data_IF_652022354142
#
_entry.id   IF_652022354142
#
_cell.length_a   1.000
_cell.length_b   1.000
_cell.length_c   1.000
_cell.angle_alpha   90.00
_cell.angle_beta   90.00
_cell.angle_gamma   90.00
#
_symmetry.space_group_name_H-M   'P 1'
#
loop_
_entity.id
_entity.type
_entity.pdbx_description
1 polymer ?
#
# COMPACT_ATOMS: atom_id res chain seq x y z
N UNK A 1 -9.90 -10.89 9.41
CA UNK A 1 -9.62 -11.50 7.93
C UNK A 1 -8.37 -10.14 7.21
N UNK A 2 -7.37 -10.24 7.10
CA UNK A 2 -6.44 -9.48 6.29
C UNK A 2 -7.03 -8.39 5.26
N UNK A 3 -6.85 -7.13 4.48
CA UNK A 3 -7.60 -6.48 3.72
C UNK A 3 -6.14 -6.54 2.89
N UNK A 4 -6.20 -6.58 1.84
CA UNK A 4 -5.30 -5.95 0.84
C UNK A 4 -6.01 -4.43 0.31
N UNK A 5 -5.14 -3.40 0.19
CA UNK A 5 -5.60 -2.16 -0.21
C UNK A 5 -4.70 -2.01 -1.17
N UNK A 6 -5.06 -1.58 -2.65
CA UNK A 6 -3.96 -1.56 -3.55
C UNK A 6 -4.31 0.23 -4.32
N UNK A 7 -3.27 0.98 -4.29
CA UNK A 7 -3.37 2.06 -4.85
C UNK A 7 -2.26 2.38 -5.75
N UNK A 8 -3.11 3.21 -7.07
CA UNK A 8 -2.30 3.59 -7.87
C UNK A 8 -3.11 5.05 -8.81
N UNK A 9 -2.04 5.87 -9.11
CA UNK A 9 -1.96 7.23 -9.32
C UNK A 9 -0.94 7.41 -10.46
N UNK A 10 -1.17 8.92 -11.01
CA UNK A 10 -0.44 9.26 -12.04
C UNK A 10 0.95 9.69 -11.65
N UNK A 11 1.92 8.96 -12.23
CA UNK A 11 3.46 10.06 -10.89
C UNK A 11 4.29 9.65 -12.29
N UNK A 12 4.54 11.28 -12.35
CA UNK A 12 5.61 11.89 -13.43
C UNK A 12 7.27 11.80 -13.35
N UNK A 13 7.60 10.76 -12.06
CA UNK A 13 8.69 10.58 -10.95
C UNK A 13 9.31 11.47 -10.30
N UNK A 14 10.44 11.06 -10.00
CA UNK A 14 11.21 10.15 -10.48
C UNK A 14 11.21 8.80 -9.85
N UNK A 15 11.78 7.74 -10.33
CA UNK A 15 11.34 6.37 -10.28
C UNK A 15 12.85 6.04 -9.48
N UNK A 16 12.57 4.66 -8.75
CA UNK A 16 13.69 3.71 -8.54
C UNK A 16 14.59 4.78 -7.48
N UNK A 17 15.60 4.46 -7.32
CA UNK A 17 16.72 4.49 -6.29
C UNK A 17 16.44 5.50 -5.76
N UNK A 18 16.23 6.83 -6.97
CA UNK A 18 15.68 8.65 -6.73
C UNK A 18 14.83 8.83 -6.15
N UNK A 19 13.96 8.19 -5.56
CA UNK A 19 12.96 8.15 -4.81
C UNK A 19 13.42 8.09 -3.56
N UNK A 20 13.97 7.36 -2.89
CA UNK A 20 14.65 6.98 -1.79
C UNK A 20 14.15 8.02 -0.38
N UNK A 21 15.51 8.66 -1.24
CA UNK A 21 15.89 9.74 0.13
C UNK A 21 14.63 10.63 0.37
N UNK A 22 13.46 11.02 -0.09
CA UNK A 22 12.55 11.87 -0.47
C UNK A 22 11.12 10.88 0.30
N UNK A 23 10.87 9.63 -0.07
CA UNK A 23 10.02 9.36 0.58
C UNK A 23 10.21 8.27 1.89
N UNK A 24 11.56 8.12 2.55
CA UNK A 24 11.95 7.59 3.52
C UNK A 24 11.31 7.86 5.20
N UNK A 25 11.33 9.38 4.95
CA UNK A 25 9.78 9.88 6.18
C UNK A 25 8.81 9.04 5.65
N UNK A 26 8.07 9.11 4.76
CA UNK A 26 6.64 8.65 4.27
C UNK A 26 6.72 7.09 4.84
N UNK A 27 7.84 6.73 4.48
CA UNK A 27 7.62 4.93 4.43
C UNK A 27 7.89 4.84 5.94
N UNK A 28 8.48 5.39 6.50
CA UNK A 28 8.32 5.41 8.63
C UNK A 28 6.99 5.22 9.17
N UNK A 29 6.49 6.64 8.68
CA UNK A 29 5.22 7.35 8.76
C UNK A 29 3.95 5.96 8.50
N UNK A 30 3.96 5.58 7.42
CA UNK A 30 2.90 4.58 7.06
C UNK A 30 3.12 3.11 7.99
N UNK A 31 4.63 2.80 7.83
CA UNK A 31 5.05 1.39 8.84
C UNK A 31 4.12 1.48 10.48
N UNK A 32 3.96 2.63 10.93
CA UNK A 32 3.12 3.19 12.28
C UNK A 32 1.75 3.22 12.11
N UNK A 33 1.29 3.04 10.58
CA UNK A 33 -0.28 3.31 10.69
C UNK A 33 -1.14 2.25 11.38
N UNK A 34 -1.96 2.34 12.24
CA UNK A 34 -2.80 1.29 13.12
C UNK A 34 -3.00 -0.12 11.89
N UNK A 35 -3.20 -1.25 12.64
CA UNK A 35 -2.94 -2.32 11.85
C UNK A 35 -2.38 -2.42 10.24
N UNK A 36 -1.26 -1.96 10.25
CA UNK A 36 -0.84 -2.16 9.20
C UNK A 36 0.30 -3.50 9.43
N UNK A 37 0.62 -4.17 7.90
CA UNK A 37 1.25 -5.00 8.32
C UNK A 37 2.48 -4.99 7.15
N UNK A 38 2.73 -4.78 5.92
CA UNK A 38 3.42 -4.44 5.18
C UNK A 38 2.77 -3.58 3.81
N UNK A 39 3.44 -2.79 3.01
CA UNK A 39 3.23 -2.64 1.70
C UNK A 39 4.68 -3.00 0.89
N UNK A 40 4.16 -3.15 -0.04
CA UNK A 40 4.91 -3.70 -1.29
C UNK A 40 4.61 -1.88 -2.16
N UNK A 41 6.08 -1.21 -2.53
CA UNK A 41 5.61 -0.05 -3.45
C UNK A 41 5.95 -0.17 -4.94
N UNK A 42 4.90 0.16 -6.14
CA UNK A 42 5.59 -0.03 -7.10
C UNK A 42 5.15 1.23 -8.16
N UNK A 43 5.98 0.96 -9.34
CA UNK A 43 6.33 1.75 -9.78
C UNK A 43 5.99 1.52 -11.65
N UNK A 44 5.55 2.23 -12.28
CA UNK A 44 5.45 1.73 -13.83
C UNK A 44 6.60 2.89 -14.93
N UNK A 45 7.81 3.15 -14.89
CA UNK A 45 8.12 4.35 -15.15
C UNK A 45 7.56 4.56 -16.87
N UNK A 46 7.25 3.62 -17.55
CA UNK A 46 6.96 4.08 -18.80
C UNK A 46 5.36 4.50 -18.74
N UNK A 47 4.91 3.98 -18.19
CA UNK A 47 3.27 4.84 -18.26
C UNK A 47 2.95 5.85 -17.38
N UNK A 48 4.09 6.34 -16.32
CA UNK A 48 4.12 7.19 -15.84
C UNK A 48 3.12 6.87 -14.66
N UNK A 49 3.08 5.65 -13.77
CA UNK A 49 2.16 4.96 -12.84
C UNK A 49 3.05 5.12 -11.71
N UNK A 50 2.54 5.00 -10.52
CA UNK A 50 2.84 4.47 -9.12
C UNK A 50 1.88 4.33 -8.11
N UNK A 51 2.30 3.90 -7.02
CA UNK A 51 1.33 3.13 -6.33
C UNK A 51 1.69 2.46 -5.23
N UNK A 52 1.09 1.64 -4.38
CA UNK A 52 1.75 0.97 -3.39
C UNK A 52 1.08 -0.60 -3.28
N UNK A 53 1.29 -1.64 -2.71
CA UNK A 53 0.00 -2.54 -2.41
C UNK A 53 0.21 -2.51 -0.67
N UNK A 54 -0.62 -2.64 -0.05
CA UNK A 54 -0.76 -2.77 1.78
C UNK A 54 -1.68 -4.01 2.04
N UNK A 55 -1.06 -4.81 3.28
CA UNK A 55 -1.89 -5.90 3.97
C UNK A 55 -1.93 -4.57 5.31
N UNK A 56 -3.34 -5.60 5.55
CA UNK A 56 -3.72 -4.69 6.63
C UNK A 56 -4.26 -5.77 7.22
N UNK A 57 -4.43 -5.56 8.59
CA UNK A 57 -4.63 -6.28 9.34
C UNK A 57 -6.02 -6.81 9.64
N UNK A 58 -7.25 -5.68 9.43
CA UNK A 58 -8.20 -6.09 9.15
C UNK A 58 -9.20 -4.70 8.11
N UNK A 59 -10.60 -4.59 7.73
CA UNK A 59 -11.39 -3.57 6.81
C UNK A 59 -11.02 -2.39 7.15
N UNK A 60 -11.23 -1.98 8.74
CA UNK A 60 -11.43 -0.89 9.24
C UNK A 60 -10.49 0.06 9.42
N UNK A 61 -9.07 -1.06 9.56
CA UNK A 61 -7.71 0.53 9.70
C UNK A 61 -7.33 0.04 8.18
N UNK A 62 -7.58 -0.78 7.07
CA UNK A 62 -7.37 -0.05 5.76
C UNK A 62 -7.92 1.14 5.65
N UNK A 63 -9.23 1.04 5.70
CA UNK A 63 -10.56 2.02 5.55
C UNK A 63 -9.90 3.47 6.00
N UNK A 64 -10.03 3.70 7.10
CA UNK A 64 -8.92 4.61 8.08
C UNK A 64 -7.42 5.21 6.88
N UNK A 65 -6.44 4.19 6.89
CA UNK A 65 -5.79 4.11 5.91
C UNK A 65 -5.77 4.74 4.62
N UNK A 66 -6.87 3.95 3.89
CA UNK A 66 -7.28 4.90 2.46
C UNK A 66 -7.51 6.41 2.56
N UNK A 67 -8.75 6.56 3.64
CA UNK A 67 -9.22 7.93 3.52
C UNK A 67 -8.12 8.50 3.54
N UNK A 68 -7.11 8.67 5.09
CA UNK A 68 -6.03 9.91 5.40
C UNK A 68 -5.09 9.43 3.82
N UNK A 69 -4.80 8.99 3.30
CA UNK A 69 -3.42 8.38 2.57
C UNK A 69 -4.16 9.31 1.10
N UNK A 70 -5.05 9.02 0.63
CA UNK A 70 -6.01 9.87 -0.22
C UNK A 70 -5.89 11.32 -0.21
N UNK A 71 -6.36 11.76 0.75
CA UNK A 71 -6.57 13.23 0.97
C UNK A 71 -4.84 13.43 0.96
N UNK A 72 -4.02 12.86 1.59
CA UNK A 72 -2.39 13.30 1.42
C UNK A 72 -1.74 13.66 0.47
N UNK A 73 -2.34 12.40 -0.70
CA UNK A 73 -1.45 12.00 -2.09
C UNK A 73 -2.56 13.46 -2.79
N UNK A 74 -3.39 13.91 -2.26
CA UNK A 74 -4.18 15.03 -3.48
C UNK A 74 -3.56 16.21 -3.02
N UNK A 75 -3.05 16.54 -1.54
CA UNK A 75 -2.10 17.42 -1.22
C UNK A 75 -0.84 17.46 -1.65
N UNK A 76 -0.31 16.21 -2.06
CA UNK A 76 1.03 16.32 -2.81
C UNK A 76 1.18 16.52 -4.51
N UNK A 77 -0.13 16.74 -5.00
CA UNK A 77 -0.45 16.62 -6.27
C UNK A 77 -0.75 15.72 -6.99
N UNK A 78 -0.70 14.24 -6.71
CA UNK A 78 -1.10 12.98 -7.37
C UNK A 78 -2.55 13.19 -7.84
N UNK A 79 -2.78 12.94 -8.98
CA UNK A 79 -3.76 12.32 -9.85
C UNK A 79 -3.93 11.39 -10.56
N UNK A 80 -5.20 11.15 -11.11
CA UNK A 80 -5.93 10.08 -11.25
C UNK A 80 -5.71 9.23 -10.26
N UNK A 81 -5.79 9.38 -9.03
CA UNK A 81 -5.83 8.55 -7.90
C UNK A 81 -6.66 7.21 -8.05
N UNK A 82 -6.51 5.97 -7.43
CA UNK A 82 -7.78 5.05 -8.02
C UNK A 82 -7.19 4.00 -6.60
N UNK A 83 -8.04 3.21 -5.79
CA UNK A 83 -7.90 2.73 -4.72
C UNK A 83 -8.94 1.41 -4.87
N UNK A 84 -8.33 0.15 -4.11
CA UNK A 84 -9.51 -0.75 -3.98
C UNK A 84 -8.79 -1.53 -3.46
N UNK A 85 -10.22 -2.59 -1.98
CA UNK A 85 -9.53 -2.93 -1.66
C UNK A 85 -10.14 -4.71 -1.69
N UNK A 86 -9.90 -5.41 -1.36
CA UNK A 86 -9.89 -6.82 -1.21
C UNK A 86 -9.64 -8.17 0.21
N UNK A 87 -10.64 -8.57 0.09
CA UNK A 87 -10.58 -9.05 1.45
C UNK A 87 -9.74 -10.51 1.06
N UNK A 88 -8.25 -11.00 1.23
CA UNK A 88 -7.40 -11.74 1.31
C UNK A 88 -8.05 -13.50 1.91
N UNK A 89 -7.88 -14.13 0.83
CA UNK A 89 -8.12 -15.61 0.62
C UNK A 89 -6.70 -15.96 1.30
N UNK A 90 -6.78 -16.52 2.71
CA UNK A 90 -5.70 -16.65 3.23
C UNK A 90 -5.20 -18.27 2.85
N UNK A 91 -5.80 -18.88 2.83
CA UNK A 91 -6.02 -20.25 2.21
C UNK A 91 -5.15 -20.40 1.58
N UNK A 92 -5.76 -20.12 0.06
CA UNK A 92 -5.20 -19.85 -1.14
C UNK A 92 -3.93 -19.41 -1.17
N UNK A 93 -3.85 -18.44 -0.92
CA UNK A 93 -2.47 -17.27 -1.03
C UNK A 93 -1.10 -17.86 -0.06
N UNK A 94 -1.73 -18.81 0.96
CA UNK A 94 -0.63 -19.25 1.90
C UNK A 94 -0.06 -20.59 0.92
N UNK A 95 -1.09 -21.19 0.21
CA UNK A 95 -0.27 -22.35 -0.88
C UNK A 95 0.76 -21.88 -2.23
N UNK A 96 0.08 -20.72 -2.34
CA UNK A 96 1.20 -19.72 -3.40
C UNK A 96 2.20 -19.27 -2.54
N UNK A 97 2.22 -19.15 -1.42
CA UNK A 97 3.66 -18.55 -0.64
C UNK A 97 3.07 -16.98 -0.62
N UNK A 98 2.05 -16.64 -0.42
CA UNK A 98 1.58 -15.39 -0.36
C UNK A 98 2.17 -14.72 0.99
N UNK A 99 2.86 -13.48 1.21
CA UNK A 99 3.20 -13.20 2.67
C UNK A 99 2.40 -13.01 4.27
N UNK A 100 0.98 -13.60 3.68
CA UNK A 100 0.52 -13.25 4.67
C UNK A 100 -0.02 -14.77 5.89
N UNK A 101 1.05 -15.12 6.01
CA UNK A 101 1.24 -16.24 6.72
C UNK A 101 1.63 -15.65 8.13
N UNK A 102 2.43 -15.63 8.24
CA UNK A 102 2.95 -14.51 9.65
C UNK A 102 1.99 -13.95 9.73
N UNK A 103 1.45 -12.88 9.50
CA UNK A 103 0.40 -12.29 10.34
C UNK A 103 -0.81 -13.09 10.35
N UNK A 104 -0.98 -14.18 9.33
CA UNK A 104 -2.35 -14.99 10.17
C UNK A 104 -1.60 -15.99 11.62
N UNK A 105 -0.51 -16.36 11.43
CA UNK A 105 -0.05 -16.69 12.79
C UNK A 105 0.37 -16.08 13.87
N UNK A 106 0.05 -15.20 13.45
CA UNK A 106 0.69 -13.81 14.68
C UNK A 106 -0.11 -13.68 15.96
N UNK A 107 -0.57 -14.58 16.37
CA UNK A 107 -1.13 -14.45 17.34
C UNK A 107 -1.03 -15.19 18.37
#
# INVERSE_FOLDING_TARGET
MPTLLQFNFAHPGPFGSQRIGALQDLARSIAEEPGFLWKIWIENEERKEGGGIYLFADEATATAYLKKHTERLGKLGATGISAKMFDVNEDLSQITRGPIAASATNR
#
